data_IF_400617292899
#
_entry.id   IF_400617292899
#
_cell.length_a   1.000
_cell.length_b   1.000
_cell.length_c   1.000
_cell.angle_alpha   90.00
_cell.angle_beta   90.00
_cell.angle_gamma   90.00
#
_symmetry.space_group_name_H-M   'P 1'
#
loop_
_entity.id
_entity.type
_entity.pdbx_description
1 polymer ?
#
# COMPACT_ATOMS: atom_id res chain seq x y z
N UNK A 1 12.39 -27.43 3.98
CA UNK A 1 12.33 -26.18 3.09
C UNK A 1 12.67 -24.56 3.42
N UNK A 2 13.24 -23.99 3.11
CA UNK A 2 13.74 -22.72 4.01
C UNK A 2 12.17 -22.01 3.35
N UNK A 3 11.83 -21.32 4.97
CA UNK A 3 10.70 -20.36 5.10
C UNK A 3 10.68 -19.66 3.68
N UNK A 4 9.03 -19.48 2.82
CA UNK A 4 8.43 -18.51 2.25
C UNK A 4 9.23 -16.89 2.34
N UNK A 5 9.64 -16.47 3.41
CA UNK A 5 10.16 -15.42 3.56
C UNK A 5 11.88 -14.84 3.24
N UNK A 6 12.98 -16.67 3.25
CA UNK A 6 13.82 -16.33 3.17
C UNK A 6 14.03 -15.64 1.65
N UNK A 7 12.91 -16.05 0.25
CA UNK A 7 13.25 -15.35 -0.79
C UNK A 7 13.11 -13.50 -0.81
N UNK A 8 12.20 -13.10 -0.26
CA UNK A 8 12.43 -11.75 0.20
C UNK A 8 13.31 -11.20 1.19
N UNK A 9 14.02 -11.67 2.27
CA UNK A 9 14.87 -11.06 3.18
C UNK A 9 16.36 -11.45 2.14
N UNK A 10 16.39 -12.42 1.35
CA UNK A 10 17.40 -12.42 0.10
C UNK A 10 17.37 -11.43 -0.75
N UNK A 11 16.36 -10.95 -1.35
CA UNK A 11 16.33 -9.78 -2.41
C UNK A 11 16.64 -8.61 -1.73
N UNK A 12 15.90 -8.55 -0.33
CA UNK A 12 16.27 -7.17 0.32
C UNK A 12 17.60 -6.76 0.39
N UNK A 13 18.71 -7.96 0.56
CA UNK A 13 20.05 -7.69 0.86
C UNK A 13 20.97 -7.65 -0.11
N UNK A 14 19.87 -8.61 -1.20
CA UNK A 14 20.68 -8.23 -2.64
C UNK A 14 20.73 -6.81 -3.19
N UNK A 15 19.32 -6.25 -3.34
CA UNK A 15 18.99 -4.54 -3.50
C UNK A 15 20.38 -3.66 -2.43
N UNK A 16 20.41 -3.90 -1.39
CA UNK A 16 21.11 -3.17 -0.82
C UNK A 16 22.59 -3.60 -1.06
N UNK A 17 23.14 -4.51 -1.38
CA UNK A 17 24.57 -5.00 -1.62
C UNK A 17 25.15 -4.24 -3.32
N UNK A 18 23.99 -4.56 -3.93
CA UNK A 18 23.73 -4.53 -5.61
C UNK A 18 23.09 -3.26 -6.54
N UNK A 19 22.30 -2.75 -5.66
CA UNK A 19 21.24 -2.23 -5.78
C UNK A 19 21.50 -0.53 -6.47
N UNK A 20 21.16 -0.41 -7.61
CA UNK A 20 21.29 1.14 -8.10
C UNK A 20 20.63 2.39 -7.35
N UNK A 21 21.66 3.25 -6.79
CA UNK A 21 21.14 4.67 -5.78
C UNK A 21 20.12 5.09 -6.92
N UNK A 22 19.42 5.62 -6.82
CA UNK A 22 18.55 7.09 -7.34
C UNK A 22 18.03 8.05 -6.11
N UNK A 23 18.08 9.46 -6.58
CA UNK A 23 17.67 10.40 -5.51
C UNK A 23 15.99 10.12 -6.22
N UNK A 24 15.12 10.31 -5.25
CA UNK A 24 13.58 10.20 -5.22
C UNK A 24 13.25 11.89 -5.13
N UNK A 25 12.05 12.01 -5.37
CA UNK A 25 11.22 13.45 -5.22
C UNK A 25 11.17 13.68 -3.52
N UNK A 26 11.57 12.41 -2.68
CA UNK A 26 11.45 12.98 -1.77
C UNK A 26 12.82 13.32 -0.69
N UNK A 27 14.07 13.27 -1.38
CA UNK A 27 15.64 13.35 -0.85
C UNK A 27 15.91 12.68 -0.08
N UNK A 28 14.83 11.26 0.05
CA UNK A 28 15.78 10.24 0.66
C UNK A 28 16.65 9.24 -0.02
N UNK A 29 16.25 9.11 -1.16
CA UNK A 29 17.10 8.03 -2.31
C UNK A 29 16.39 6.75 -2.08
N UNK A 30 16.31 6.19 -3.04
CA UNK A 30 16.02 4.54 -3.22
C UNK A 30 17.04 3.79 -3.59
N UNK A 31 17.40 2.86 -3.61
CA UNK A 31 18.11 1.39 -4.09
C UNK A 31 17.22 0.48 -4.84
N UNK A 32 17.46 0.45 -6.35
CA UNK A 32 16.59 -0.52 -7.27
C UNK A 32 17.30 -1.63 -7.55
N UNK A 33 17.20 -2.48 -8.51
CA UNK A 33 17.30 -3.21 -9.33
C UNK A 33 16.51 -3.09 -10.44
N UNK A 34 16.89 -3.81 -11.80
CA UNK A 34 15.57 -4.10 -12.67
C UNK A 34 16.02 -5.89 -12.85
N UNK A 35 14.09 -6.01 -12.43
CA UNK A 35 13.71 -7.13 -12.19
C UNK A 35 13.71 -8.00 -11.20
N UNK A 36 12.88 -8.92 -10.42
CA UNK A 36 13.16 -9.87 -9.42
C UNK A 36 12.37 -10.38 -9.55
N UNK A 37 12.29 -12.17 -9.55
CA UNK A 37 11.02 -12.77 -9.84
C UNK A 37 10.93 -13.52 -8.13
N UNK A 38 9.51 -13.56 -7.00
CA UNK A 38 10.01 -14.21 -6.13
C UNK A 38 8.30 -15.26 -6.62
N UNK A 39 8.42 -16.71 -6.44
CA UNK A 39 7.31 -17.63 -5.96
C UNK A 39 7.13 -17.86 -4.89
N UNK A 40 5.99 -18.03 -4.62
CA UNK A 40 5.29 -18.78 -3.63
C UNK A 40 4.49 -19.60 -3.53
N UNK A 41 4.44 -20.51 -3.05
CA UNK A 41 3.19 -21.59 -2.77
C UNK A 41 2.09 -21.21 -1.98
N UNK A 42 0.86 -21.41 -2.91
CA UNK A 42 -0.81 -21.15 -2.01
C UNK A 42 -1.23 -22.53 -1.92
N UNK A 43 -0.50 -23.56 -1.76
CA UNK A 43 -1.01 -24.88 -1.43
C UNK A 43 -1.44 -24.84 0.00
N UNK A 44 -2.48 -25.68 0.40
CA UNK A 44 -2.85 -25.94 1.57
C UNK A 44 -3.70 -24.05 2.44
N UNK A 45 -3.98 -23.67 1.28
CA UNK A 45 -4.51 -21.99 2.08
C UNK A 45 -3.77 -21.49 2.12
N UNK A 46 -2.64 -21.27 2.29
CA UNK A 46 -1.55 -20.45 2.44
C UNK A 46 -1.62 -19.11 1.85
N UNK A 47 -1.27 -18.24 2.87
CA UNK A 47 -1.23 -16.74 2.09
C UNK A 47 0.31 -16.45 2.88
N UNK A 48 1.02 -15.56 1.41
CA UNK A 48 2.32 -15.47 1.98
C UNK A 48 2.60 -14.26 2.63
N UNK A 49 2.22 -13.95 4.16
CA UNK A 49 2.88 -12.75 4.83
C UNK A 49 3.92 -13.03 5.39
N UNK A 50 4.33 -11.27 5.48
CA UNK A 50 5.48 -11.27 6.51
C UNK A 50 5.01 -11.15 6.93
N UNK A 51 6.29 -11.95 8.18
CA UNK A 51 6.67 -12.26 9.70
C UNK A 51 7.61 -11.42 10.23
N UNK A 52 8.12 -10.57 9.52
CA UNK A 52 9.56 -10.01 9.50
C UNK A 52 9.00 -8.59 10.63
N UNK A 53 7.80 -8.28 10.01
CA UNK A 53 6.80 -6.74 9.99
C UNK A 53 5.57 -6.90 10.83
N UNK A 54 5.10 -6.29 11.36
CA UNK A 54 3.21 -6.34 11.23
C UNK A 54 2.90 -5.72 10.05
N UNK A 55 2.03 -6.76 9.47
CA UNK A 55 1.29 -6.43 8.25
C UNK A 55 0.36 -6.22 8.70
N UNK A 56 -0.65 -5.29 8.20
CA UNK A 56 -2.10 -4.73 8.27
C UNK A 56 -2.73 -5.43 7.24
N UNK A 57 -2.83 -6.75 6.94
CA UNK A 57 -3.36 -7.40 6.46
C UNK A 57 -4.38 -7.76 6.06
N UNK A 58 -5.76 -7.12 6.93
CA UNK A 58 -6.85 -6.64 6.44
C UNK A 58 -7.59 -5.61 5.94
N UNK A 59 -6.24 -4.26 5.78
CA UNK A 59 -6.59 -3.50 5.04
C UNK A 59 -5.81 -3.78 3.52
N UNK A 60 -5.17 -4.34 3.55
CA UNK A 60 -4.69 -4.60 2.16
C UNK A 60 -5.45 -5.96 1.50
N UNK A 61 -6.42 -6.80 2.22
CA UNK A 61 -7.38 -7.50 1.76
C UNK A 61 -8.40 -6.53 1.29
N UNK A 62 -9.03 -6.08 2.26
CA UNK A 62 -9.99 -4.82 1.53
C UNK A 62 -9.74 -3.88 0.68
N UNK A 63 -8.96 -3.66 0.11
CA UNK A 63 -7.91 -2.55 -0.52
C UNK A 63 -8.60 -3.35 -1.72
N UNK A 64 -7.79 -4.55 -1.84
CA UNK A 64 -8.03 -5.15 -2.65
C UNK A 64 -9.03 -6.01 -3.85
N UNK A 65 -10.13 -5.85 -2.81
CA UNK A 65 -11.72 -6.68 -2.51
C UNK A 65 -12.29 -5.07 -3.72
N UNK A 66 -11.94 -4.11 -3.25
CA UNK A 66 -12.61 -2.73 -3.45
C UNK A 66 -11.92 -2.88 -5.19
N UNK A 67 -10.42 -2.89 -5.43
CA UNK A 67 -10.07 -3.23 -6.98
C UNK A 67 -10.39 -4.11 -7.62
N UNK A 68 -10.93 -5.25 -7.31
CA UNK A 68 -11.81 -6.35 -7.87
C UNK A 68 -13.25 -5.81 -7.82
N UNK A 69 -13.71 -4.72 -7.35
CA UNK A 69 -15.13 -4.70 -7.27
C UNK A 69 -15.41 -3.61 -8.75
N UNK A 70 -14.59 -3.22 -9.24
CA UNK A 70 -13.86 -2.52 -10.05
C UNK A 70 -14.59 -1.16 -10.13
N UNK A 71 -14.43 -0.76 -8.65
CA UNK A 71 -15.19 0.32 -8.11
C UNK A 71 -13.94 1.52 -8.04
N UNK A 72 -14.01 2.91 -8.41
CA UNK A 72 -13.16 4.01 -7.90
C UNK A 72 -13.45 5.04 -7.13
N UNK A 73 -14.72 4.57 -6.49
CA UNK A 73 -14.80 5.70 -5.29
C UNK A 73 -14.60 5.15 -4.09
N UNK A 74 -13.45 6.02 -3.24
CA UNK A 74 -12.83 4.92 -1.82
C UNK A 74 -13.94 5.35 -0.91
N UNK A 75 -15.16 5.48 -1.09
CA UNK A 75 -15.98 5.89 0.37
C UNK A 75 -16.15 4.21 0.63
N UNK A 76 -16.25 3.11 0.00
CA UNK A 76 -16.48 1.95 0.70
C UNK A 76 -15.09 1.85 1.41
N UNK A 77 -14.01 2.16 1.03
CA UNK A 77 -12.29 1.78 1.91
C UNK A 77 -12.62 2.21 3.10
N UNK A 78 -13.28 3.69 2.99
CA UNK A 78 -13.48 4.60 3.74
C UNK A 78 -14.65 4.46 5.22
N UNK A 79 -15.37 3.85 4.42
CA UNK A 79 -16.69 2.83 5.66
C UNK A 79 -15.73 1.61 6.26
N UNK A 80 -15.08 0.85 5.86
CA UNK A 80 -14.15 0.04 6.17
C UNK A 80 -12.86 0.24 7.51
N UNK A 81 -12.98 1.61 7.54
CA UNK A 81 -11.88 2.13 8.14
C UNK A 81 -9.97 1.88 7.14
N UNK A 82 -10.13 2.09 5.62
CA UNK A 82 -8.90 1.90 4.99
C UNK A 82 -8.58 3.43 4.76
N UNK A 83 -7.82 4.32 5.17
CA UNK A 83 -7.81 5.53 5.22
C UNK A 83 -6.61 5.55 4.15
N UNK A 84 -5.45 4.88 3.23
CA UNK A 84 -4.40 5.01 2.62
C UNK A 84 -4.60 5.63 1.41
N UNK A 85 -5.99 5.74 1.11
CA UNK A 85 -6.25 6.90 -0.40
C UNK A 85 -6.96 8.28 0.29
N UNK A 86 -6.89 8.55 1.08
CA UNK A 86 -7.74 10.28 1.75
C UNK A 86 -7.27 10.96 1.51
N UNK A 87 -5.50 10.74 1.18
CA UNK A 87 -4.75 12.24 1.47
C UNK A 87 -4.78 12.85 -0.03
N UNK A 88 -4.81 12.34 -0.45
CA UNK A 88 -4.82 13.02 -2.46
C UNK A 88 -6.32 13.22 -2.85
N UNK A 89 -7.08 12.92 -2.66
CA UNK A 89 -8.59 13.64 -2.60
C UNK A 89 -8.70 14.69 -1.69
N UNK A 90 -7.89 14.47 -0.38
CA UNK A 90 -8.35 15.79 0.54
C UNK A 90 -7.69 16.67 0.03
N UNK A 91 -6.14 16.44 -0.54
CA UNK A 91 -5.58 17.69 -0.96
C UNK A 91 -6.00 18.46 -2.37
N UNK A 92 -6.39 17.39 -3.00
CA UNK A 92 -7.19 17.94 -4.47
C UNK A 92 -8.61 18.53 -3.92
N UNK A 93 -9.01 18.18 -3.23
CA UNK A 93 -10.62 18.87 -2.62
C UNK A 93 -10.22 20.71 -2.26
N UNK A 94 -8.78 20.28 -1.23
CA UNK A 94 -9.02 21.67 -0.52
C UNK A 94 -8.51 22.73 -1.42
N UNK A 95 -7.23 22.21 -2.42
CA UNK A 95 -6.96 23.22 -3.71
C UNK A 95 -8.03 23.82 -4.24
N UNK A 96 -8.97 22.70 -4.62
CA UNK A 96 -10.05 23.37 -5.53
C UNK A 96 -10.71 24.20 -4.82
N UNK A 97 -11.62 24.17 -3.52
CA UNK A 97 -12.48 24.90 -3.07
C UNK A 97 -11.43 25.80 -1.96
N UNK A 98 -10.43 26.03 -1.40
CA UNK A 98 -9.75 26.52 -0.70
C UNK A 98 -10.85 26.43 0.81
N UNK A 99 -11.14 25.39 0.90
CA UNK A 99 -11.66 24.75 2.46
C UNK A 99 -10.54 24.48 3.43
N UNK A 100 -10.63 25.03 4.64
CA UNK A 100 -9.59 24.20 5.29
C UNK A 100 -10.47 23.19 6.18
N UNK A 101 -10.54 22.39 5.69
CA UNK A 101 -11.35 20.74 6.26
C UNK A 101 -10.05 19.82 6.58
N UNK A 102 -10.46 19.44 7.91
CA UNK A 102 -9.42 18.41 8.10
C UNK A 102 -10.00 16.74 7.53
N UNK A 103 -8.80 15.75 7.77
CA UNK A 103 -9.38 14.42 7.20
C UNK A 103 -10.68 13.74 7.93
N UNK A 104 -11.10 13.90 8.83
CA UNK A 104 -11.92 13.12 9.31
C UNK A 104 -13.54 13.79 9.56
N UNK A 105 -13.71 15.09 8.82
CA UNK A 105 -14.89 15.46 8.35
C UNK A 105 -14.44 16.22 7.18
N UNK A 106 -13.45 15.67 5.80
CA UNK A 106 -13.72 14.93 4.80
C UNK A 106 -14.15 13.57 4.56
N UNK A 107 -13.87 12.47 5.08
CA UNK A 107 -13.92 11.53 5.31
C UNK A 107 -15.73 11.05 5.61
N UNK A 108 -16.21 11.86 6.37
CA UNK A 108 -17.75 12.14 6.99
C UNK A 108 -18.72 12.64 5.56
N UNK A 109 -17.80 13.54 5.14
CA UNK A 109 -18.31 14.23 3.80
C UNK A 109 -18.21 13.03 2.58
N UNK A 110 -17.35 12.41 2.64
CA UNK A 110 -17.77 10.97 1.48
C UNK A 110 -18.35 10.36 1.98
N UNK A 111 -18.21 9.79 2.76
CA UNK A 111 -19.57 8.74 3.72
C UNK A 111 -21.22 9.29 3.43
N UNK A 112 -21.44 10.51 3.05
CA UNK A 112 -22.92 11.41 3.11
C UNK A 112 -22.96 11.31 1.85
N UNK A 113 -22.52 11.72 1.14
CA UNK A 113 -22.75 11.99 -0.61
C UNK A 113 -22.74 10.58 -1.17
#
# INVERSE_FOLDING_TARGET
MPHYEQQYIDLMRHIWRHGDERIDRTGVGTRSILGATMRFSLADDAVPLLTTKRVYWKVAAREMLWFLSGDTNIRELVRQGVHIWTDWPLDAYRRATGEAIDRDAFEARIIED
#
